data_IF_571943260059
#
_entry.id   IF_571943260059
#
_cell.length_a   1.000
_cell.length_b   1.000
_cell.length_c   1.000
_cell.angle_alpha   90.00
_cell.angle_beta   90.00
_cell.angle_gamma   90.00
#
_symmetry.space_group_name_H-M   'P 1'
#
loop_
_entity.id
_entity.type
_entity.pdbx_description
1 polymer ?
#
# COMPACT_ATOMS: atom_id res chain seq x y z
N UNK A 1 3.83 -5.31 15.74
CA UNK A 1 5.35 -5.64 15.91
C UNK A 1 5.18 -7.31 16.39
N UNK A 2 4.37 -7.60 17.55
CA UNK A 2 4.33 -8.78 18.03
C UNK A 2 3.76 -10.38 17.00
N UNK A 3 3.15 -9.44 15.84
CA UNK A 3 2.52 -10.51 15.07
C UNK A 3 3.19 -10.47 13.73
N UNK A 4 4.11 -9.61 13.41
CA UNK A 4 5.24 -10.61 12.43
C UNK A 4 6.90 -10.65 12.93
N UNK A 5 6.85 -11.00 13.74
CA UNK A 5 8.16 -11.22 14.76
C UNK A 5 8.03 -12.94 15.67
N UNK A 6 6.33 -13.57 15.46
CA UNK A 6 6.27 -14.21 16.12
C UNK A 6 7.05 -15.74 15.29
N UNK A 7 7.78 -16.77 15.98
CA UNK A 7 8.20 -17.86 15.16
C UNK A 7 7.02 -17.98 14.09
N UNK A 8 7.40 -18.74 12.88
CA UNK A 8 6.43 -19.26 12.33
C UNK A 8 5.81 -17.91 11.54
N UNK A 9 5.16 -16.77 11.75
CA UNK A 9 5.23 -15.51 10.88
C UNK A 9 6.00 -15.27 9.36
N UNK A 10 5.26 -14.98 8.69
CA UNK A 10 5.77 -14.62 7.17
C UNK A 10 5.19 -13.92 6.49
N UNK A 11 5.28 -12.74 6.29
CA UNK A 11 4.61 -12.22 5.16
C UNK A 11 5.11 -12.44 3.62
N UNK A 12 4.01 -12.29 3.22
CA UNK A 12 4.51 -12.58 1.44
C UNK A 12 3.86 -11.50 0.53
N UNK A 13 4.91 -11.18 0.33
CA UNK A 13 4.82 -10.19 -1.02
C UNK A 13 3.88 -9.97 -2.29
N UNK A 14 3.50 -9.27 -3.08
CA UNK A 14 3.12 -9.21 -4.57
C UNK A 14 2.97 -7.82 -4.55
N UNK A 15 4.01 -7.70 -6.15
CA UNK A 15 3.77 -6.75 -6.88
C UNK A 15 2.80 -7.23 -7.65
N UNK A 16 1.56 -6.10 -8.19
CA UNK A 16 0.10 -6.66 -9.36
C UNK A 16 0.42 -5.13 -10.15
N UNK A 17 -0.13 -5.80 -11.38
CA UNK A 17 -0.01 -4.56 -12.12
C UNK A 17 -1.67 -4.80 -13.10
N UNK A 18 -2.10 -3.63 -13.18
CA UNK A 18 -3.33 -3.23 -14.24
C UNK A 18 -3.68 -2.35 -15.03
N UNK A 19 -4.36 -2.02 -15.91
CA UNK A 19 -4.54 -1.45 -16.81
C UNK A 19 -5.34 -0.56 -15.74
N UNK A 20 -4.16 1.54 -16.14
CA UNK A 20 -5.04 2.51 -15.48
C UNK A 20 -6.69 2.48 -15.66
N UNK A 21 -6.66 2.47 -17.25
CA UNK A 21 -8.42 2.55 -17.93
C UNK A 21 -9.50 1.24 -17.26
N UNK A 22 -8.80 0.46 -16.87
CA UNK A 22 -9.88 -0.33 -16.36
C UNK A 22 -10.03 -0.74 -14.84
N UNK A 23 -9.18 0.21 -13.95
CA UNK A 23 -9.00 -0.08 -12.51
C UNK A 23 -8.16 1.16 -12.06
N UNK A 24 -8.73 1.99 -11.16
CA UNK A 24 -8.42 2.88 -10.74
C UNK A 24 -7.62 2.93 -9.12
N UNK A 25 -6.74 3.53 -8.40
CA UNK A 25 -6.26 3.20 -7.68
C UNK A 25 -6.96 3.64 -6.26
N UNK A 26 -7.75 4.17 -6.54
CA UNK A 26 -9.35 4.17 -4.96
C UNK A 26 -9.84 2.78 -5.61
N UNK A 27 -10.27 2.54 -6.57
CA UNK A 27 -11.36 1.09 -6.62
C UNK A 27 -10.04 -0.04 -6.72
N UNK A 28 -8.98 0.13 -6.91
CA UNK A 28 -8.05 -0.59 -6.57
C UNK A 28 -8.37 -0.83 -4.58
N UNK A 29 -8.60 0.18 -4.26
CA UNK A 29 -8.23 0.34 -2.55
C UNK A 29 -9.45 -0.18 -1.81
N UNK A 30 -10.84 0.15 -2.48
CA UNK A 30 -11.97 -0.22 -2.30
C UNK A 30 -12.76 -1.21 -2.59
N UNK A 31 -12.67 -1.83 -3.69
CA UNK A 31 -13.33 -2.75 -4.27
C UNK A 31 -12.44 -4.43 -4.13
N UNK A 32 -10.77 -4.50 -4.43
CA UNK A 32 -9.80 -5.38 -4.73
C UNK A 32 -9.81 -5.70 -2.94
N UNK A 33 -9.04 -4.98 -2.46
CA UNK A 33 -8.53 -4.92 -1.27
C UNK A 33 -9.63 -4.64 -0.03
N UNK A 34 -10.61 -3.62 -0.22
CA UNK A 34 -11.48 -3.87 0.89
C UNK A 34 -11.47 -2.48 2.00
N UNK A 35 -12.42 -2.29 2.42
CA UNK A 35 -12.42 -1.22 3.51
C UNK A 35 -11.38 -2.05 4.76
N UNK A 36 -10.69 -0.89 5.79
CA UNK A 36 -9.96 -1.58 6.86
C UNK A 36 -10.68 -1.86 7.54
N UNK A 37 -11.57 -1.57 8.12
CA UNK A 37 -12.79 -2.59 8.55
C UNK A 37 -13.35 -3.62 8.17
N UNK A 38 -12.59 -4.88 8.03
CA UNK A 38 -13.42 -5.76 7.10
C UNK A 38 -14.56 -6.34 7.44
N UNK A 39 -15.32 -6.27 8.36
CA UNK A 39 -16.78 -5.91 8.46
C UNK A 39 -17.60 -5.09 7.31
N UNK A 40 -16.80 -3.88 7.02
CA UNK A 40 -17.54 -2.80 6.23
C UNK A 40 -17.16 -3.68 5.24
N UNK A 41 -16.24 -4.12 4.79
CA UNK A 41 -15.75 -4.14 3.76
C UNK A 41 -16.49 -4.72 1.94
N UNK A 42 -16.71 -4.34 1.36
CA UNK A 42 -17.65 -4.60 0.23
C UNK A 42 -17.08 -6.28 0.28
N UNK A 43 -18.38 -7.11 -0.36
CA UNK A 43 -18.57 -8.51 -0.87
C UNK A 43 -17.53 -8.51 -1.90
N UNK A 44 -16.87 -9.54 -1.90
CA UNK A 44 -15.59 -9.99 -3.28
C UNK A 44 -14.68 -9.63 -2.90
N UNK A 45 -14.21 -8.06 -2.39
CA UNK A 45 -13.00 -7.84 -1.51
C UNK A 45 -11.91 -8.77 -0.68
N UNK A 46 -10.75 -8.49 -0.74
CA UNK A 46 -9.90 -9.78 -0.06
C UNK A 46 -10.26 -9.37 1.57
N UNK A 47 -10.10 -8.09 1.90
CA UNK A 47 -10.50 -8.25 3.15
C UNK A 47 -11.89 -8.83 3.54
N UNK A 48 -12.96 -8.66 2.82
CA UNK A 48 -14.47 -9.08 3.16
C UNK A 48 -13.91 -10.84 3.25
N UNK A 49 -13.64 -11.28 1.92
CA UNK A 49 -13.35 -12.76 1.93
C UNK A 49 -12.50 -13.23 3.32
N UNK A 50 -11.43 -12.46 4.25
CA UNK A 50 -10.83 -13.24 4.49
C UNK A 50 -11.72 -13.28 6.07
N UNK A 51 -12.82 -12.43 6.33
CA UNK A 51 -13.97 -11.73 7.02
C UNK A 51 -14.77 -12.93 7.14
N UNK A 52 -14.92 -13.35 6.23
CA UNK A 52 -16.14 -13.97 5.76
C UNK A 52 -15.34 -15.67 6.16
N UNK A 53 -14.40 -15.76 5.55
CA UNK A 53 -13.76 -17.09 5.89
C UNK A 53 -12.60 -17.33 6.82
N UNK A 54 -12.83 -16.57 7.80
CA UNK A 54 -11.88 -16.82 8.82
C UNK A 54 -11.50 -17.97 9.35
N UNK A 55 -12.39 -19.05 9.56
CA UNK A 55 -12.30 -20.28 9.97
C UNK A 55 -11.61 -21.27 8.89
N UNK A 56 -11.82 -21.18 7.40
CA UNK A 56 -11.07 -21.64 6.53
C UNK A 56 -9.64 -20.77 6.24
N UNK A 57 -9.54 -20.00 6.78
CA UNK A 57 -8.03 -19.81 6.55
C UNK A 57 -7.08 -20.05 8.08
N UNK A 58 -8.10 -20.59 8.92
CA UNK A 58 -7.08 -21.34 10.42
C UNK A 58 -6.84 -19.96 11.08
N UNK A 59 -7.76 -19.07 11.12
CA UNK A 59 -7.63 -17.69 12.32
C UNK A 59 -8.51 -18.28 12.96
N UNK A 60 -8.07 -17.28 14.18
CA UNK A 60 -8.70 -17.96 15.42
C UNK A 60 -10.10 -16.96 15.86
N UNK A 61 -10.45 -16.01 15.35
CA UNK A 61 -11.49 -15.20 15.59
C UNK A 61 -12.30 -14.25 14.44
N UNK A 62 -13.26 -14.72 14.03
CA UNK A 62 -13.60 -13.65 12.89
C UNK A 62 -13.22 -12.16 13.28
N UNK A 63 -12.51 -11.06 12.25
CA UNK A 63 -11.78 -9.85 12.33
C UNK A 63 -10.79 -9.88 13.24
N UNK A 64 -10.44 -10.70 13.33
CA UNK A 64 -8.94 -10.73 14.23
C UNK A 64 -8.23 -10.11 13.79
N UNK A 65 -7.91 -10.05 11.93
CA UNK A 65 -6.97 -9.69 11.21
C UNK A 65 -7.86 -9.24 9.90
N UNK A 66 -7.05 -8.21 9.55
CA UNK A 66 -7.90 -7.68 7.61
C UNK A 66 -6.97 -8.41 6.90
N UNK A 67 -5.94 -9.12 7.14
CA UNK A 67 -4.87 -10.13 6.42
C UNK A 67 -4.55 -9.23 5.14
N UNK A 68 -4.67 -8.59 5.05
CA UNK A 68 -3.63 -7.77 3.89
C UNK A 68 -3.61 -6.33 3.36
N UNK A 69 -2.24 -6.29 3.36
CA UNK A 69 -2.09 -5.29 3.25
C UNK A 69 -1.72 -4.52 1.79
N UNK A 70 -2.65 -3.42 1.19
CA UNK A 70 -2.41 -2.72 -0.08
C UNK A 70 -1.83 -1.31 -0.01
N UNK A 71 -0.83 -0.46 -0.80
CA UNK A 71 -0.27 0.41 -0.83
C UNK A 71 -2.09 1.69 -0.80
N UNK A 72 -1.58 2.52 -0.30
CA UNK A 72 -2.31 3.76 -0.38
C UNK A 72 -2.96 4.36 -1.42
N UNK A 73 -1.35 4.64 -2.31
CA UNK A 73 -1.75 5.57 -3.53
C UNK A 73 -0.43 5.38 -4.29
N UNK A 74 -0.27 5.36 -5.22
CA UNK A 74 0.91 5.28 -6.21
C UNK A 74 2.49 5.96 -5.96
N UNK A 75 2.58 6.71 -5.05
CA UNK A 75 3.71 7.11 -4.10
C UNK A 75 3.88 6.17 -2.99
N UNK A 76 2.96 5.74 -2.46
CA UNK A 76 3.03 4.34 -1.38
C UNK A 76 3.55 3.55 -2.04
N UNK A 77 2.99 2.77 -3.24
CA UNK A 77 3.55 1.69 -3.81
C UNK A 77 4.62 1.56 -4.32
N UNK A 78 5.36 3.03 -5.22
CA UNK A 78 6.82 3.08 -5.28
C UNK A 78 7.35 2.85 -4.04
N UNK A 79 7.19 3.06 -3.09
CA UNK A 79 8.11 3.16 -1.90
C UNK A 79 8.32 1.74 -1.06
N UNK A 80 6.91 1.47 -1.63
CA UNK A 80 6.78 -0.34 -1.38
C UNK A 80 7.55 -1.32 -1.68
N UNK A 81 7.59 -1.06 -3.43
CA UNK A 81 8.57 -1.89 -4.59
C UNK A 81 10.20 -1.73 -3.91
N UNK A 82 10.74 -0.77 -3.66
CA UNK A 82 11.65 -0.20 -3.44
C UNK A 82 12.31 -1.09 -1.87
N UNK A 83 11.44 -0.73 -1.38
CA UNK A 83 11.71 -1.09 0.10
C UNK A 83 11.67 -2.44 0.81
N UNK A 84 10.88 -3.48 -0.13
CA UNK A 84 10.20 -4.29 0.25
C UNK A 84 10.55 -5.59 -0.96
N UNK A 85 11.29 -5.07 -2.13
CA UNK A 85 10.79 -5.71 -3.17
C UNK A 85 12.18 -5.49 -3.80
N UNK A 86 13.28 -4.84 -3.38
CA UNK A 86 15.04 -4.29 -3.35
C UNK A 86 14.36 -3.22 -5.07
N UNK A 87 13.26 -3.23 -5.51
CA UNK A 87 13.08 -2.88 -6.74
C UNK A 87 13.98 -1.78 -7.14
N UNK A 88 14.37 -1.74 -8.61
CA UNK A 88 15.31 -0.61 -8.97
C UNK A 88 14.20 0.48 -9.54
N UNK A 89 14.68 1.60 -8.35
CA UNK A 89 13.88 2.90 -8.70
C UNK A 89 13.99 3.87 -10.08
N UNK A 90 15.40 3.73 -10.15
CA UNK A 90 15.74 4.44 -11.38
C UNK A 90 15.29 3.58 -13.06
N UNK A 91 14.82 2.11 -12.58
CA UNK A 91 13.77 1.57 -13.77
C UNK A 91 12.64 1.47 -13.76
N UNK A 92 11.83 2.16 -12.35
CA UNK A 92 10.21 2.06 -12.22
C UNK A 92 9.52 2.89 -12.93
N UNK A 93 8.35 2.58 -13.08
CA UNK A 93 7.75 3.71 -14.47
C UNK A 93 7.42 4.75 -13.91
N UNK A 94 7.13 5.05 -12.53
CA UNK A 94 6.36 5.86 -11.50
C UNK A 94 7.48 6.87 -11.64
N UNK A 95 8.55 6.26 -10.91
CA UNK A 95 9.58 7.20 -10.78
C UNK A 95 10.58 7.71 -11.96
N UNK A 96 10.78 7.01 -12.71
CA UNK A 96 10.81 7.87 -14.44
C UNK A 96 9.47 9.01 -14.87
N UNK A 97 8.57 8.96 -14.45
CA UNK A 97 7.13 9.38 -14.52
C UNK A 97 7.56 10.68 -13.70
N UNK A 98 7.78 10.98 -12.68
CA UNK A 98 7.91 11.67 -11.46
C UNK A 98 9.74 12.53 -11.92
N UNK A 99 10.58 11.51 -12.06
CA UNK A 99 11.44 12.60 -12.80
C UNK A 99 12.05 13.65 -14.10
N UNK A 100 10.83 12.89 -15.03
CA UNK A 100 10.44 13.58 -16.64
C UNK A 100 9.85 14.73 -15.75
N UNK A 101 8.79 14.76 -14.82
CA UNK A 101 8.53 15.73 -14.35
C UNK A 101 8.91 17.06 -13.17
N UNK A 102 10.71 16.79 -13.44
CA UNK A 102 11.56 17.51 -13.24
C UNK A 102 11.45 17.20 -11.34
N UNK A 103 11.45 16.18 -10.94
CA UNK A 103 11.41 15.69 -9.43
C UNK A 103 12.33 15.38 -9.21
N UNK A 104 13.28 15.68 -8.54
CA UNK A 104 14.73 15.17 -7.83
C UNK A 104 14.64 13.80 -7.38
N UNK A 105 14.93 12.99 -8.05
CA UNK A 105 15.17 11.33 -7.98
C UNK A 105 15.66 11.26 -6.32
N UNK A 106 16.65 11.65 -5.99
CA UNK A 106 17.25 11.22 -4.53
C UNK A 106 16.19 11.93 -3.16
N UNK A 107 15.64 12.97 -4.03
CA UNK A 107 14.59 13.72 -2.83
C UNK A 107 13.52 12.76 -2.71
N UNK A 108 12.87 12.05 -4.11
CA UNK A 108 11.79 10.84 -3.79
C UNK A 108 12.36 9.84 -3.11
N UNK A 109 13.73 9.15 -3.51
CA UNK A 109 13.81 8.45 -2.75
C UNK A 109 13.95 8.60 -1.19
N UNK A 110 14.61 9.17 -0.66
CA UNK A 110 14.35 9.78 0.82
C UNK A 110 13.26 10.16 1.20
N UNK A 111 12.29 10.56 0.29
CA UNK A 111 10.73 10.43 1.08
C UNK A 111 10.43 8.97 0.79
N UNK A 112 10.45 8.17 0.18
CA UNK A 112 10.17 6.61 0.39
C UNK A 112 10.27 6.09 1.51
N UNK A 113 11.70 6.28 1.88
CA UNK A 113 12.70 5.39 3.27
C UNK A 113 11.84 6.27 4.21
N UNK A 114 11.78 7.25 4.11
CA UNK A 114 11.53 8.29 5.64
C UNK A 114 10.50 8.68 5.78
N UNK A 115 9.81 8.77 5.12
CA UNK A 115 8.09 9.37 5.27
C UNK A 115 7.81 10.77 6.07
N UNK A 116 8.91 11.51 5.58
CA UNK A 116 8.61 12.91 6.22
C UNK A 116 7.83 13.52 6.57
N UNK A 117 7.27 14.27 7.50
CA UNK A 117 6.40 15.34 7.93
C UNK A 117 7.28 16.36 6.79
N UNK A 118 6.05 17.16 5.70
CA UNK A 118 6.36 18.35 5.06
C UNK A 118 5.28 19.06 5.19
N UNK A 119 5.05 20.52 5.22
CA UNK A 119 4.13 21.60 5.00
C UNK A 119 4.15 22.17 3.43
N UNK A 120 2.99 21.67 2.79
CA UNK A 120 2.66 21.37 1.01
C UNK A 120 2.26 23.50 1.39
N UNK A 121 2.56 24.21 -0.08
CA UNK A 121 2.40 25.90 -0.02
C UNK A 121 0.71 25.95 0.44
N UNK A 122 0.58 26.37 1.44
CA UNK A 122 -0.54 26.90 1.98
C UNK A 122 -1.88 25.85 2.66
N UNK A 123 -1.14 24.59 2.92
CA UNK A 123 -1.93 23.72 3.62
C UNK A 123 -0.93 23.21 5.01
N UNK A 124 -1.44 22.18 6.01
CA UNK A 124 -0.94 22.15 6.95
C UNK A 124 0.19 21.04 7.19
N UNK A 125 0.82 20.73 7.75
CA UNK A 125 2.55 19.89 7.99
C UNK A 125 1.62 18.39 8.33
N UNK A 126 1.92 17.63 6.93
CA UNK A 126 1.53 16.38 7.40
C UNK A 126 2.94 15.09 6.76
N UNK A 127 2.62 13.47 7.02
CA UNK A 127 3.35 12.91 6.03
C UNK A 127 3.46 12.88 4.77
N UNK A 128 4.25 13.04 3.99
CA UNK A 128 4.04 13.01 2.79
C UNK A 128 3.83 11.87 1.62
N UNK A 129 3.24 11.00 2.73
CA UNK A 129 2.55 9.73 2.27
C UNK A 129 0.96 10.57 2.35
N UNK A 130 0.50 10.62 3.27
CA UNK A 130 -0.72 11.09 3.94
C UNK A 130 -1.32 12.58 2.51
N UNK A 131 0.20 13.54 2.28
CA UNK A 131 -0.30 14.58 1.18
C UNK A 131 -0.28 13.38 0.09
N UNK A 132 -0.31 12.73 -0.30
CA UNK A 132 -0.33 11.61 -1.96
C UNK A 132 -1.16 10.72 -2.40
N UNK A 133 -1.85 10.40 -1.01
CA UNK A 133 -2.84 9.53 -1.24
C UNK A 133 -3.89 9.62 -2.18
#
# INVERSE_FOLDING_TARGET
>A
RSSFVAPGAAIHYFAVEWEPSALSFVKFRSHVIGATDSSKAEPGSLRRTIYDQWEELGLRAQGESNGVHGSAGPFEALAERINWLEANAEKDSYMLGLAAGSLNVALVKKWCKEDPLVTPRGGQRASVFDLLE
#
